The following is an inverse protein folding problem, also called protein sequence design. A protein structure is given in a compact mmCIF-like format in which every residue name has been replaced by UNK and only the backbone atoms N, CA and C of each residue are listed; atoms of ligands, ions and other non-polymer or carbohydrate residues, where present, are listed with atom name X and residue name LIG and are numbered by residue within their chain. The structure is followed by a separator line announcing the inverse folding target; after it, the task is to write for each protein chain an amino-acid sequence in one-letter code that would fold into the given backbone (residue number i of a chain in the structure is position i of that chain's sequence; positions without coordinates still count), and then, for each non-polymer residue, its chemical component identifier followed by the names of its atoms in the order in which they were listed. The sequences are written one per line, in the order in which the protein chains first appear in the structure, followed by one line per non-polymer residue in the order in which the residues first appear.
data_IF_845887317419
#
_entry.id   IF_845887317419
#
_cell.length_a   1.000
_cell.length_b   1.000
_cell.length_c   1.000
_cell.angle_alpha   90.00
_cell.angle_beta   90.00
_cell.angle_gamma   90.00
#
_symmetry.space_group_name_H-M   'P 1'
#
loop_
_entity.id
_entity.type
_entity.pdbx_description
1 polymer ?
#
# COMPACT_ATOMS: atom_id res chain seq x y z
N UNK A 1 26.18 20.79 -5.03
CA UNK A 1 25.55 19.72 -5.01
C UNK A 1 24.50 20.02 -4.21
N UNK A 2 24.42 20.89 -2.79
CA UNK A 2 22.83 21.37 -2.43
C UNK A 2 21.67 22.25 -3.28
N UNK A 3 22.61 23.32 -4.14
CA UNK A 3 22.14 24.14 -4.69
C UNK A 3 21.72 23.25 -6.20
N UNK A 4 21.80 21.89 -6.37
CA UNK A 4 20.96 21.17 -7.63
C UNK A 4 20.34 20.14 -7.17
N UNK A 5 20.17 19.53 -5.65
CA UNK A 5 19.14 19.01 -5.26
C UNK A 5 18.22 19.77 -4.92
N UNK A 6 18.02 21.04 -4.58
CA UNK A 6 17.01 21.83 -4.56
C UNK A 6 16.35 22.43 -5.66
N UNK A 7 17.28 22.28 -6.49
CA UNK A 7 16.84 22.55 -8.38
C UNK A 7 15.63 21.37 -8.87
N UNK A 8 16.17 20.09 -8.45
CA UNK A 8 15.19 18.95 -9.07
C UNK A 8 13.87 18.70 -8.64
N UNK A 9 14.49 19.52 -7.23
CA UNK A 9 12.94 19.36 -6.02
C UNK A 9 12.40 19.93 -6.66
N UNK A 10 12.02 21.58 -6.95
CA UNK A 10 11.87 22.49 -7.42
C UNK A 10 10.80 22.12 -8.92
N UNK A 11 11.56 21.38 -9.89
CA UNK A 11 11.53 21.20 -10.80
C UNK A 11 10.62 19.95 -10.51
N UNK A 12 10.65 18.98 -9.83
CA UNK A 12 9.68 17.60 -9.73
C UNK A 12 8.13 18.39 -9.52
N UNK A 13 8.20 19.24 -8.38
CA UNK A 13 7.02 19.79 -8.12
C UNK A 13 6.29 20.39 -8.92
N UNK A 14 7.00 21.28 -9.94
CA UNK A 14 6.49 22.13 -11.18
C UNK A 14 5.83 21.35 -12.32
N UNK A 15 6.79 20.60 -12.66
CA UNK A 15 6.65 19.76 -13.37
C UNK A 15 5.74 18.32 -13.47
N UNK A 16 6.01 18.08 -11.98
CA UNK A 16 5.79 16.82 -11.99
C UNK A 16 5.97 15.72 -11.92
N UNK A 17 7.38 15.61 -13.12
CA UNK A 17 8.18 14.53 -13.66
C UNK A 17 10.19 15.11 -13.10
N UNK A 18 10.65 14.40 -13.29
CA UNK A 18 12.38 14.47 -14.32
C UNK A 18 12.47 13.72 -15.23
N UNK A 19 13.87 14.27 -16.05
CA UNK A 19 14.59 12.93 -16.64
C UNK A 19 15.02 11.59 -15.52
N UNK A 20 15.69 10.53 -16.24
CA UNK A 20 16.10 9.65 -15.64
C UNK A 20 17.39 9.72 -14.70
N UNK A 21 18.17 10.83 -15.67
CA UNK A 21 19.22 10.90 -15.19
C UNK A 21 18.95 12.01 -13.69
N UNK A 22 18.01 12.91 -13.63
CA UNK A 22 17.49 13.77 -12.97
C UNK A 22 16.69 13.02 -11.27
N UNK A 23 15.88 12.05 -11.62
CA UNK A 23 15.89 11.03 -10.53
C UNK A 23 16.94 10.60 -10.07
N UNK A 24 18.17 9.86 -10.68
CA UNK A 24 19.12 9.29 -10.63
C UNK A 24 20.29 10.39 -9.39
N UNK A 25 20.38 11.36 -9.87
CA UNK A 25 20.82 12.73 -9.02
C UNK A 25 19.85 12.86 -7.17
N UNK A 26 18.64 12.91 -7.59
CA UNK A 26 17.98 13.19 -6.58
C UNK A 26 18.12 12.04 -5.65
N UNK A 27 17.97 10.67 -6.14
CA UNK A 27 17.56 9.48 -5.64
C UNK A 27 19.52 9.52 -4.77
N UNK A 28 20.54 9.34 -5.44
CA UNK A 28 21.94 9.45 -4.96
C UNK A 28 22.50 10.41 -3.93
N UNK A 29 21.90 11.83 -4.02
CA UNK A 29 22.81 12.84 -3.34
C UNK A 29 21.65 13.42 -2.43
N UNK A 30 20.56 12.90 -2.20
CA UNK A 30 19.42 13.25 -0.76
C UNK A 30 20.12 13.37 0.26
N UNK A 31 20.32 14.49 0.79
CA UNK A 31 21.12 14.99 2.15
C UNK A 31 19.83 14.99 3.04
N UNK A 32 19.85 14.61 4.21
CA UNK A 32 18.84 14.91 5.42
C UNK A 32 18.25 16.17 5.13
N UNK A 33 18.99 17.74 4.54
CA UNK A 33 18.73 19.00 4.69
C UNK A 33 17.99 18.72 3.09
N UNK A 34 18.20 18.26 1.99
CA UNK A 34 17.44 17.81 0.86
C UNK A 34 15.83 16.68 0.86
N UNK A 35 16.41 16.12 1.88
CA UNK A 35 14.95 14.70 2.04
C UNK A 35 13.96 16.15 3.38
N UNK A 36 14.24 16.80 4.10
CA UNK A 36 13.88 17.55 4.54
C UNK A 36 12.69 18.50 3.40
N UNK A 37 13.34 19.46 2.62
CA UNK A 37 12.84 20.15 1.98
C UNK A 37 12.06 19.42 1.09
N UNK A 38 12.46 18.32 0.49
CA UNK A 38 11.15 17.65 -0.33
C UNK A 38 10.38 16.52 0.56
N UNK A 39 9.91 17.05 2.03
CA UNK A 39 9.34 15.76 2.81
C UNK A 39 8.30 17.58 2.75
N UNK A 40 9.00 18.71 3.10
CA UNK A 40 7.68 20.16 4.08
C UNK A 40 6.83 20.30 2.39
N UNK A 41 7.52 19.53 0.63
CA UNK A 41 7.02 20.61 -0.18
C UNK A 41 5.50 19.27 0.01
N UNK A 42 6.56 18.19 -0.11
CA UNK A 42 5.21 17.12 -0.59
C UNK A 42 4.07 17.40 0.43
N UNK A 43 4.06 17.53 1.65
CA UNK A 43 3.37 17.78 2.31
C UNK A 43 2.65 19.14 2.25
N UNK A 44 2.67 20.19 1.95
CA UNK A 44 2.61 21.37 1.29
C UNK A 44 0.92 20.90 -0.02
N UNK A 45 1.49 20.20 -0.62
CA UNK A 45 0.68 19.79 -1.64
C UNK A 45 -0.49 18.59 -1.36
N UNK A 46 0.29 17.54 -0.67
CA UNK A 46 -0.76 17.19 0.37
C UNK A 46 -1.94 17.84 0.89
N UNK A 47 -1.69 18.84 1.90
CA UNK A 47 -2.50 20.11 2.27
C UNK A 47 -3.47 20.59 1.54
N UNK A 48 -2.41 20.67 0.29
CA UNK A 48 -3.48 22.07 -1.03
C UNK A 48 -4.81 21.31 -1.28
N UNK A 49 -4.38 19.85 -1.66
CA UNK A 49 -5.06 19.11 -2.36
C UNK A 49 -6.14 18.35 -1.06
N UNK A 50 -6.06 18.22 -0.54
CA UNK A 50 -7.01 17.60 0.46
C UNK A 50 -7.36 17.91 2.32
N UNK A 51 -6.87 18.91 2.13
CA UNK A 51 -6.46 19.70 3.72
C UNK A 51 -5.52 18.67 4.87
N UNK A 52 -5.68 19.19 6.14
CA UNK A 52 -5.55 18.28 6.98
C UNK A 52 -6.25 17.14 7.19
N UNK A 53 -6.66 16.43 6.43
CA UNK A 53 -7.79 15.14 6.23
C UNK A 53 -6.86 13.78 6.13
N UNK A 54 -6.61 12.80 6.81
CA UNK A 54 -6.21 11.42 6.78
C UNK A 54 -7.29 10.66 6.60
N UNK A 55 -7.55 9.94 5.61
CA UNK A 55 -8.48 8.76 5.12
C UNK A 55 -8.46 7.49 5.89
N UNK A 56 -9.05 6.59 6.25
CA UNK A 56 -8.93 5.66 7.02
C UNK A 56 -9.85 4.10 6.34
N UNK A 57 -9.15 3.45 6.29
CA UNK A 57 -9.26 2.10 5.57
C UNK A 57 -9.65 1.07 6.37
N UNK A 58 -10.59 0.18 6.89
CA UNK A 58 -10.65 -1.06 7.59
C UNK A 58 -10.01 -2.13 6.59
N UNK A 59 -8.85 -2.37 7.32
CA UNK A 59 -8.05 -3.44 6.45
C UNK A 59 -8.83 -5.21 7.35
N UNK A 60 -9.35 -6.08 6.89
CA UNK A 60 -9.51 -7.31 6.75
C UNK A 60 -8.57 -8.25 6.29
N UNK A 61 -8.01 -8.88 6.99
CA UNK A 61 -7.06 -9.80 6.57
C UNK A 61 -7.44 -11.51 6.21
N UNK A 62 -7.98 -11.32 5.54
CA UNK A 62 -9.60 -12.54 5.18
C UNK A 62 -8.84 -14.11 4.95
N UNK A 63 -7.44 -13.99 4.72
CA UNK A 63 -6.98 -15.69 4.92
C UNK A 63 -5.27 -15.45 4.62
N UNK A 64 -4.72 -16.38 4.97
CA UNK A 64 -3.56 -16.15 5.13
C UNK A 64 -2.29 -17.21 4.60
N UNK A 65 -3.23 -17.94 3.93
CA UNK A 65 -3.33 -19.29 2.96
C UNK A 65 -2.97 -18.54 1.55
N UNK A 66 -1.61 -19.25 0.80
CA UNK A 66 -0.86 -18.76 -0.56
C UNK A 66 -0.61 -19.65 -0.97
N UNK A 67 -0.89 -19.82 -2.27
CA UNK A 67 -0.22 -20.71 -3.48
C UNK A 67 1.34 -20.42 -4.00
N UNK A 68 1.18 -18.70 -3.37
CA UNK A 68 2.84 -18.21 -3.90
C UNK A 68 3.83 -18.61 -2.85
N UNK A 69 5.22 -18.85 -3.43
CA UNK A 69 6.24 -18.72 -2.43
C UNK A 69 7.29 -17.73 -2.36
N UNK A 70 6.79 -16.50 -2.55
CA UNK A 70 7.67 -15.26 -2.90
C UNK A 70 8.53 -15.11 -1.34
N UNK A 71 10.15 -15.01 -2.06
CA UNK A 71 10.97 -14.92 -1.25
C UNK A 71 11.28 -13.99 0.07
N UNK A 72 10.18 -12.97 0.06
CA UNK A 72 10.02 -11.69 1.40
C UNK A 72 9.09 -12.10 2.24
N UNK A 73 7.61 -12.75 1.75
CA UNK A 73 6.69 -12.99 2.65
C UNK A 73 6.48 -14.24 3.46
N UNK A 74 6.06 -13.89 4.92
CA UNK A 74 6.07 -14.67 5.83
C UNK A 74 4.84 -15.65 5.57
N UNK A 75 3.86 -15.00 5.06
CA UNK A 75 2.78 -16.57 4.40
C UNK A 75 2.90 -17.12 3.14
N UNK A 76 4.06 -17.10 2.76
CA UNK A 76 4.28 -17.87 1.63
C UNK A 76 4.10 -19.29 2.10
N UNK A 77 3.96 -20.08 0.46
CA UNK A 77 3.59 -21.51 1.31
C UNK A 77 4.54 -22.20 1.67
N UNK A 78 5.58 -22.09 1.22
CA UNK A 78 6.81 -23.01 1.76
C UNK A 78 6.92 -22.61 3.33
N UNK A 79 6.55 -21.57 3.84
CA UNK A 79 6.55 -21.42 5.30
C UNK A 79 5.71 -22.30 6.02
N UNK A 80 6.21 -23.58 7.23
CA UNK A 80 5.62 -24.35 8.07
C UNK A 80 5.08 -23.92 9.34
N UNK A 81 5.75 -22.86 9.60
CA UNK A 81 5.87 -22.39 10.80
C UNK A 81 4.37 -21.34 10.85
N UNK A 82 3.86 -21.26 9.69
CA UNK A 82 2.59 -20.29 9.93
C UNK A 82 1.23 -21.30 10.25
N UNK A 83 0.34 -20.65 11.47
CA UNK A 83 -1.10 -21.26 11.61
C UNK A 83 -1.69 -20.68 10.57
N UNK A 84 -2.22 -21.40 9.82
CA UNK A 84 -3.32 -21.39 8.70
C UNK A 84 -4.40 -21.00 8.93
N UNK A 85 -5.22 -19.41 8.50
CA UNK A 85 -6.77 -19.76 8.92
C UNK A 85 -7.60 -19.18 7.52
N UNK A 86 -8.59 -19.10 7.40
CA UNK A 86 -9.72 -18.81 6.74
C UNK A 86 -10.57 -17.68 7.18
N UNK A 87 -10.80 -16.64 7.52
CA UNK A 87 -12.02 -16.38 7.74
C UNK A 87 -13.59 -16.76 6.99
N UNK A 88 -14.36 -16.96 7.70
CA UNK A 88 -15.98 -17.43 7.28
C UNK A 88 -16.73 -16.47 6.47
N UNK A 89 -17.17 -16.25 5.42
CA UNK A 89 -18.27 -15.24 5.45
C UNK A 89 -18.88 -14.18 6.68
N UNK A 90 -19.30 -14.90 7.29
CA UNK A 90 -19.71 -14.83 8.60
C UNK A 90 -18.97 -14.23 9.19
N UNK A 91 -17.78 -14.10 9.91
CA UNK A 91 -16.14 -13.74 10.73
C UNK A 91 -16.27 -12.18 9.66
N UNK A 92 -16.07 -12.02 8.49
CA UNK A 92 -15.80 -11.05 7.63
C UNK A 92 -16.87 -9.81 7.85
N UNK A 93 -18.19 -10.35 7.39
CA UNK A 93 -19.37 -9.27 8.11
C UNK A 93 -19.45 -9.02 9.38
N UNK A 94 -18.89 -9.29 10.25
CA UNK A 94 -18.62 -9.18 11.68
C UNK A 94 -17.69 -8.03 11.88
N UNK A 95 -16.83 -8.47 11.08
CA UNK A 95 -15.60 -7.40 10.88
C UNK A 95 -16.18 -5.89 10.44
N UNK A 96 -17.23 -6.01 9.11
CA UNK A 96 -17.47 -5.10 8.40
C UNK A 96 -18.14 -4.30 9.90
N UNK A 97 -19.40 -5.00 10.53
CA UNK A 97 -20.45 -4.54 11.28
C UNK A 97 -19.76 -4.05 12.54
N UNK A 98 -18.30 -4.19 13.02
CA UNK A 98 -17.33 -3.17 13.81
C UNK A 98 -17.14 -2.40 13.54
N UNK A 99 -16.60 -2.53 12.39
CA UNK A 99 -15.79 -1.10 11.59
C UNK A 99 -16.83 0.31 10.76
N UNK A 100 -17.98 -0.21 10.67
CA UNK A 100 -19.06 0.45 10.43
C UNK A 100 -19.43 1.08 11.62
N UNK A 101 -19.53 0.43 12.78
CA UNK A 101 -19.88 1.29 14.34
C UNK A 101 -18.93 2.42 14.26
N UNK A 102 -17.51 1.62 14.22
CA UNK A 102 -16.21 2.86 14.24
C UNK A 102 -16.39 4.16 13.03
N UNK A 103 -16.92 4.43 12.30
CA UNK A 103 -16.93 5.27 11.24
C UNK A 103 -15.96 4.79 10.35
N UNK A 104 -15.48 3.74 9.93
CA UNK A 104 -15.16 3.16 8.51
C UNK A 104 -16.19 3.02 7.51
N UNK A 105 -15.78 3.49 6.62
CA UNK A 105 -16.59 3.63 5.42
C UNK A 105 -15.93 3.05 4.31
N UNK A 106 -14.37 1.99 3.81
CA UNK A 106 -14.01 1.78 3.41
C UNK A 106 -13.48 0.09 4.11
N UNK A 107 -14.06 -1.00 3.47
CA UNK A 107 -13.33 -2.10 3.98
C UNK A 107 -12.25 -2.39 2.29
N UNK A 108 -11.35 -3.11 3.46
CA UNK A 108 -10.44 -3.72 2.72
C UNK A 108 -9.72 -5.25 3.22
N UNK A 109 -10.47 -6.12 1.79
CA UNK A 109 -9.97 -7.49 1.69
C UNK A 109 -8.83 -7.72 1.34
N UNK A 110 -8.17 -8.46 2.18
CA UNK A 110 -6.41 -8.61 1.96
C UNK A 110 -6.41 -10.01 2.52
N UNK A 111 -5.55 -10.70 1.26
CA UNK A 111 -5.39 -12.11 1.75
C UNK A 111 -4.37 -12.76 0.70
N UNK A 112 -3.70 -13.69 1.35
CA UNK A 112 -2.54 -14.31 0.17
C UNK A 112 -3.29 -15.17 -1.45
N UNK A 113 -2.90 -15.40 -2.20
CA UNK A 113 -3.77 -16.02 -3.41
C UNK A 113 -3.97 -17.62 -2.62
N UNK A 114 -5.13 -17.43 -2.26
CA UNK A 114 -5.45 -18.51 -1.52
C UNK A 114 -6.48 -19.53 -2.56
N UNK A 115 -5.78 -20.65 -2.63
CA UNK A 115 -6.93 -21.67 -3.79
C UNK A 115 -8.25 -21.72 -3.12
N UNK A 116 -8.76 -22.07 -2.04
CA UNK A 116 -10.00 -22.13 -1.53
C UNK A 116 -10.80 -21.04 -1.75
N UNK A 117 -9.97 -19.39 -1.90
CA UNK A 117 -11.06 -18.32 -2.24
C UNK A 117 -11.44 -18.40 -3.51
N UNK A 118 -12.43 -18.99 -4.22
CA UNK A 118 -12.71 -19.02 -5.68
C UNK A 118 -13.18 -17.92 -5.88
N UNK A 119 -13.71 -17.77 -7.26
CA UNK A 119 -14.00 -16.24 -7.74
C UNK A 119 -15.40 -16.40 -7.36
N UNK A 120 -16.01 -17.10 -7.31
CA UNK A 120 -17.43 -17.21 -7.02
C UNK A 120 -17.24 -16.66 -5.34
N UNK A 121 -16.89 -16.90 -4.71
CA UNK A 121 -16.57 -17.16 -2.94
C UNK A 121 -16.53 -15.58 -3.17
N UNK A 122 -15.47 -15.27 -3.66
CA UNK A 122 -15.15 -13.66 -3.53
C UNK A 122 -16.43 -12.82 -4.15
N UNK A 123 -16.65 -13.07 -4.96
CA UNK A 123 -18.27 -12.55 -5.75
C UNK A 123 -19.07 -12.42 -4.88
N UNK A 124 -19.52 -13.71 -3.93
CA UNK A 124 -20.50 -13.69 -3.09
C UNK A 124 -20.15 -12.72 -1.76
N UNK A 125 -18.69 -12.97 -1.47
CA UNK A 125 -18.84 -11.88 -0.17
C UNK A 125 -19.01 -10.50 -0.45
N UNK A 126 -18.50 -10.36 -1.72
CA UNK A 126 -18.11 -8.72 -2.69
C UNK A 126 -19.96 -8.17 -2.38
N UNK A 127 -20.57 -9.04 -2.79
CA UNK A 127 -22.23 -8.47 -3.53
C UNK A 127 -23.06 -8.84 -1.95
N UNK A 128 -22.45 -9.41 -1.46
CA UNK A 128 -23.01 -9.77 0.26
C UNK A 128 -22.95 -7.99 0.97
N UNK A 129 -21.62 -7.34 1.09
CA UNK A 129 -20.85 -6.26 1.88
C UNK A 129 -21.58 -5.35 0.83
N UNK A 130 -21.52 -5.32 -0.06
CA UNK A 130 -22.14 -4.27 -1.13
C UNK A 130 -23.53 -3.97 -0.55
N UNK A 131 -24.82 -5.00 -0.57
CA UNK A 131 -25.83 -5.01 -0.28
C UNK A 131 -25.62 -4.73 1.18
N UNK A 132 -25.17 -4.98 2.45
CA UNK A 132 -25.43 -4.53 3.77
C UNK A 132 -24.70 -3.23 3.78
N UNK A 133 -24.19 -3.01 3.34
CA UNK A 133 -22.90 -1.24 3.41
C UNK A 133 -22.96 -0.92 2.17
N UNK A 134 -23.99 -0.07 1.24
CA UNK A 134 -24.08 0.53 -0.12
C UNK A 134 -23.33 1.90 -0.01
N UNK A 135 -22.94 2.42 1.13
CA UNK A 135 -22.60 3.74 1.35
C UNK A 135 -20.99 3.79 1.22
N UNK A 136 -20.23 2.13 1.47
CA UNK A 136 -18.98 1.98 1.66
C UNK A 136 -18.65 1.85 0.45
N UNK A 137 -17.18 1.93 0.36
CA UNK A 137 -16.33 1.55 -0.92
C UNK A 137 -15.56 0.19 -0.16
N UNK A 138 -15.80 -1.04 -1.41
CA UNK A 138 -15.43 -2.31 -1.20
C UNK A 138 -13.42 -2.29 -1.69
N UNK A 139 -11.97 -2.24 -1.25
CA UNK A 139 -11.40 -2.76 -1.97
C UNK A 139 -10.79 -4.10 -2.00
N UNK A 140 -10.16 -4.58 -2.58
CA UNK A 140 -9.66 -6.47 -2.89
C UNK A 140 -8.05 -5.62 -3.18
N UNK A 141 -7.47 -6.82 -2.13
CA UNK A 141 -6.11 -7.01 -2.45
C UNK A 141 -5.78 -8.75 -2.27
N UNK A 142 -6.13 -9.06 -3.27
CA UNK A 142 -5.91 -10.86 -3.04
C UNK A 142 -5.32 -11.58 -4.26
N UNK A 143 -4.49 -10.46 -4.57
CA UNK A 143 -3.28 -10.91 -5.97
C UNK A 143 -3.94 -11.04 -7.44
N UNK A 144 -2.57 -11.83 -8.12
CA UNK A 144 -3.51 -12.13 -9.19
C UNK A 144 -4.73 -12.82 -9.64
N UNK A 145 -5.46 -12.78 -10.57
CA UNK A 145 -6.85 -13.14 -11.23
C UNK A 145 -7.03 -12.94 -12.57
N UNK A 146 -8.43 -13.19 -13.45
CA UNK A 146 -7.70 -13.45 -14.65
C UNK A 146 -8.47 -12.32 -14.65
N UNK A 147 -8.75 -11.26 -16.17
CA UNK A 147 -9.71 -10.24 -16.29
C UNK A 147 -10.82 -10.72 -16.37
N UNK A 148 -11.74 -11.83 -16.40
CA UNK A 148 -13.00 -12.18 -16.28
C UNK A 148 -13.44 -12.13 -14.66
N UNK A 149 -12.12 -12.63 -14.22
CA UNK A 149 -12.69 -12.86 -12.21
C UNK A 149 -13.07 -10.98 -12.14
N UNK A 150 -12.04 -9.86 -12.31
CA UNK A 150 -11.47 -8.41 -11.89
C UNK A 150 -12.74 -7.95 -12.51
N UNK A 151 -13.96 -8.34 -13.67
CA UNK A 151 -14.52 -8.10 -14.05
C UNK A 151 -16.04 -8.40 -13.26
N UNK A 152 -15.99 -9.83 -12.42
CA UNK A 152 -17.26 -10.33 -11.82
C UNK A 152 -17.31 -9.48 -10.81
N UNK A 153 -16.07 -9.59 -9.58
CA UNK A 153 -15.31 -8.33 -8.73
C UNK A 153 -16.45 -7.23 -8.59
N UNK A 154 -15.98 -6.52 -9.65
CA UNK A 154 -16.34 -5.00 -9.89
C UNK A 154 -17.90 -5.24 -10.04
N UNK A 155 -18.31 -5.61 -10.94
CA UNK A 155 -20.03 -5.97 -11.53
C UNK A 155 -20.47 -6.24 -10.14
N UNK A 156 -19.99 -6.95 -9.19
CA UNK A 156 -20.14 -7.58 -7.69
C UNK A 156 -20.45 -6.21 -6.48
N UNK A 157 -19.74 -4.90 -6.73
CA UNK A 157 -19.93 -4.06 -6.28
C UNK A 157 -18.13 -3.73 -5.51
N UNK A 158 -17.09 -4.04 -6.04
CA UNK A 158 -15.82 -3.95 -5.39
C UNK A 158 -15.69 -2.73 -6.38
N UNK A 159 -15.02 -1.41 -5.63
CA UNK A 159 -14.75 -0.15 -6.02
C UNK A 159 -13.43 -0.39 -6.34
N UNK A 160 -12.69 -0.52 -5.66
CA UNK A 160 -10.48 -0.64 -5.84
C UNK A 160 -9.86 -2.03 -5.70
N UNK A 161 -8.98 -1.91 -6.12
CA UNK A 161 -7.86 -3.12 -6.07
C UNK A 161 -6.58 -2.70 -5.82
N UNK A 162 -5.85 -3.28 -5.03
CA UNK A 162 -4.58 -3.53 -4.63
C UNK A 162 -3.75 -4.18 -5.34
N UNK A 163 -2.64 -3.64 -5.98
CA UNK A 163 -2.03 -5.21 -6.65
C UNK A 163 -0.32 -4.27 -6.74
N UNK A 164 0.18 -4.67 -6.03
CA UNK A 164 1.86 -4.10 -5.68
C UNK A 164 2.75 -5.23 -6.69
N UNK A 165 3.52 -3.76 -7.99
CA UNK A 165 4.23 -4.84 -8.42
C UNK A 165 5.44 -5.12 -7.72
N UNK A 166 5.74 -4.54 -7.10
CA UNK A 166 6.89 -5.01 -6.25
C UNK A 166 8.18 -4.53 -6.60
N UNK A 167 8.63 -4.61 -8.43
CA UNK A 167 9.67 -3.93 -9.10
C UNK A 167 9.17 -4.56 -10.17
N UNK A 168 9.45 -2.93 -11.08
CA UNK A 168 9.27 -3.38 -12.81
C UNK A 168 10.22 -4.17 -13.32
N UNK A 169 11.58 -3.66 -12.89
CA UNK A 169 12.51 -4.75 -13.64
C UNK A 169 12.20 -6.57 -13.74
N UNK A 170 12.14 -6.81 -14.74
CA UNK A 170 11.78 -8.58 -14.62
C UNK A 170 13.04 -9.51 -14.35
N UNK A 171 14.26 -8.89 -14.52
CA UNK A 171 15.54 -9.74 -13.61
C UNK A 171 15.41 -9.71 -12.29
N UNK A 172 15.05 -8.19 -11.57
CA UNK A 172 15.41 -7.84 -10.22
C UNK A 172 13.53 -8.87 -9.81
N UNK A 173 12.54 -8.65 -10.42
CA UNK A 173 11.29 -9.66 -10.01
C UNK A 173 11.69 -10.98 -10.14
N UNK A 174 12.57 -11.39 -10.93
CA UNK A 174 12.75 -13.44 -10.72
C UNK A 174 13.90 -13.34 -9.61
N UNK A 175 14.40 -12.29 -8.85
CA UNK A 175 15.04 -12.54 -8.13
C UNK A 175 14.46 -12.81 -6.71
N UNK A 176 13.29 -11.88 -6.56
CA UNK A 176 12.01 -11.54 -5.46
C UNK A 176 11.17 -13.15 -5.55
N UNK A 177 11.16 -13.84 -6.63
CA UNK A 177 9.86 -14.91 -6.76
C UNK A 177 10.17 -15.59 -7.16
N UNK A 178 10.10 -17.33 -6.98
CA UNK A 178 9.96 -18.66 -7.68
C UNK A 178 10.28 -18.53 -9.09
N UNK A 179 10.53 -19.41 -9.76
CA UNK A 179 10.10 -19.80 -10.82
C UNK A 179 8.52 -19.91 -11.48
N UNK A 180 8.28 -19.46 -12.33
CA UNK A 180 6.72 -19.91 -12.76
C UNK A 180 5.93 -18.30 -12.03
N UNK A 181 6.75 -17.53 -11.18
CA UNK A 181 5.77 -16.51 -10.83
C UNK A 181 6.43 -15.28 -12.55
N UNK A 182 5.73 -14.56 -12.54
CA UNK A 182 6.03 -13.42 -14.26
C UNK A 182 5.59 -12.26 -13.45
N UNK A 183 7.07 -11.49 -13.83
CA UNK A 183 6.46 -9.92 -13.49
C UNK A 183 5.79 -9.15 -14.66
N UNK A 184 5.84 -9.70 -16.49
CA UNK A 184 4.89 -9.36 -17.00
C UNK A 184 3.50 -9.66 -17.08
N UNK A 185 3.06 -10.66 -16.15
CA UNK A 185 1.55 -10.90 -15.77
C UNK A 185 1.12 -10.41 -14.95
N UNK A 186 1.96 -9.67 -13.73
CA UNK A 186 2.27 -8.83 -12.71
C UNK A 186 1.23 -7.58 -13.31
N UNK A 187 2.01 -6.90 -14.54
CA UNK A 187 1.92 -5.79 -15.07
C UNK A 187 0.61 -5.86 -15.68
N UNK A 188 0.44 -7.19 -16.40
CA UNK A 188 -0.93 -7.07 -17.42
C UNK A 188 -1.95 -7.58 -16.61
N UNK A 189 -1.58 -7.63 -15.13
CA UNK A 189 -3.07 -7.91 -14.09
C UNK A 189 -3.42 -6.08 -14.12
N UNK A 190 -1.89 -5.57 -13.82
CA UNK A 190 -2.67 -4.12 -13.35
C UNK A 190 -3.30 -3.39 -14.34
N UNK A 191 -2.87 -3.65 -15.84
CA UNK A 191 -3.66 -2.69 -17.05
C UNK A 191 -5.45 -3.65 -17.03
N UNK A 192 -5.12 -4.68 -16.92
CA UNK A 192 -6.57 -5.12 -16.83
C UNK A 192 -7.42 -4.65 -15.87
N UNK A 193 -6.70 -4.03 -14.71
CA UNK A 193 -7.54 -3.39 -13.50
C UNK A 193 -7.87 -2.07 -13.97
N UNK A 194 -7.24 -1.33 -14.72
CA UNK A 194 -7.36 0.01 -15.11
C UNK A 194 -8.31 -0.39 -16.07
N UNK A 195 -8.00 -0.92 -17.13
CA UNK A 195 -9.18 -0.86 -18.16
C UNK A 195 -10.53 -1.61 -17.61
N UNK A 196 -10.66 -1.84 -16.45
CA UNK A 196 -12.16 -2.49 -16.40
C UNK A 196 -12.96 -1.66 -14.93
N UNK A 197 -12.21 -0.23 -14.96
CA UNK A 197 -12.82 0.61 -14.61
C UNK A 197 -12.26 0.63 -12.87
N UNK A 198 -11.52 -0.13 -12.01
CA UNK A 198 -11.29 0.10 -10.73
C UNK A 198 -10.65 1.41 -10.18
N UNK A 199 -10.12 1.71 -9.27
CA UNK A 199 -9.36 2.58 -8.83
C UNK A 199 -8.49 1.71 -8.53
N UNK A 200 -7.54 1.15 -9.06
CA UNK A 200 -6.04 1.10 -8.74
C UNK A 200 -4.95 1.74 -8.10
N UNK A 201 -4.61 0.27 -7.40
CA UNK A 201 -3.41 1.08 -6.53
C UNK A 201 -2.06 -0.24 -6.93
N UNK A 202 -1.06 0.50 -6.96
CA UNK A 202 0.33 -0.20 -7.12
C UNK A 202 1.27 0.08 -6.06
N UNK A 203 2.50 -0.58 -5.92
CA UNK A 203 3.48 0.12 -5.12
C UNK A 203 4.60 -0.85 -5.22
N UNK A 204 6.08 -0.77 -3.91
CA UNK A 204 6.75 -1.37 -4.43
C UNK A 204 7.22 -1.49 -2.99
N UNK A 205 8.28 -2.44 -2.51
CA UNK A 205 8.93 -2.58 -1.68
C UNK A 205 10.27 -1.66 -1.67
N UNK A 206 10.27 -1.15 -0.94
CA UNK A 206 11.42 0.16 -0.90
C UNK A 206 13.08 -0.47 -0.09
N UNK A 207 14.40 -0.57 -0.64
CA UNK A 207 15.55 -1.24 -0.48
C UNK A 207 15.28 -2.64 -0.48
N UNK A 208 14.76 -3.67 -0.76
CA UNK A 208 14.82 -4.93 -1.43
C UNK A 208 15.60 -5.75 -1.80
N UNK A 209 15.82 -6.90 -1.66
CA UNK A 209 16.98 -7.39 -1.28
C UNK A 209 17.59 -7.57 -3.17
N UNK A 210 18.71 -6.46 -3.51
CA UNK A 210 19.18 -6.76 -4.88
C UNK A 210 18.54 -5.32 -5.51
N UNK A 211 17.89 -4.58 -4.85
CA UNK A 211 17.69 -3.26 -5.48
C UNK A 211 18.73 -1.87 -5.84
N UNK A 212 18.60 -1.48 -6.71
CA UNK A 212 18.98 -0.86 -7.46
C UNK A 212 18.59 0.65 -7.41
N UNK A 213 19.10 2.02 -7.95
CA UNK A 213 18.94 3.22 -8.25
C UNK A 213 18.00 3.01 -9.44
N UNK A 214 18.96 2.43 -10.48
CA UNK A 214 18.19 1.77 -11.96
C UNK A 214 16.17 1.51 -11.73
N UNK A 215 16.65 0.51 -11.24
CA UNK A 215 15.63 -0.27 -10.37
C UNK A 215 14.14 0.71 -9.89
N UNK A 216 14.69 1.38 -8.75
CA UNK A 216 13.38 2.61 -8.42
C UNK A 216 13.73 3.54 -9.43
N UNK A 217 14.42 4.07 -10.42
CA UNK A 217 13.89 5.11 -11.40
C UNK A 217 12.78 4.68 -12.22
N UNK A 218 12.95 2.69 -12.78
CA UNK A 218 11.95 1.82 -13.76
C UNK A 218 10.61 2.15 -13.07
N UNK A 219 10.94 1.87 -11.75
CA UNK A 219 9.90 1.77 -10.78
C UNK A 219 9.01 3.09 -10.85
N UNK A 220 9.39 4.32 -11.02
CA UNK A 220 9.07 5.49 -11.25
C UNK A 220 8.46 6.01 -12.31
N UNK A 221 9.21 5.79 -13.33
CA UNK A 221 8.56 5.98 -14.58
C UNK A 221 7.34 5.03 -15.00
N UNK A 222 7.41 3.28 -14.39
CA UNK A 222 5.86 2.64 -14.53
C UNK A 222 4.87 3.78 -14.24
N UNK A 223 5.35 3.55 -12.53
CA UNK A 223 3.54 4.20 -12.16
C UNK A 223 3.92 5.70 -12.37
N UNK A 224 4.40 6.50 -13.20
CA UNK A 224 4.09 7.61 -13.75
C UNK A 224 3.09 7.27 -14.97
N UNK A 225 3.63 6.51 -15.67
CA UNK A 225 2.79 6.08 -16.99
C UNK A 225 1.41 5.06 -16.40
N UNK A 226 0.88 4.23 -16.14
CA UNK A 226 0.15 3.69 -15.21
C UNK A 226 -0.47 4.53 -14.31
N UNK A 227 -0.72 5.76 -14.15
CA UNK A 227 -1.13 6.34 -13.33
C UNK A 227 -2.07 5.83 -12.37
N UNK A 228 -1.68 5.01 -11.30
CA UNK A 228 -2.72 4.43 -10.56
C UNK A 228 -3.59 5.94 -9.34
N UNK A 229 -4.62 5.17 -8.79
CA UNK A 229 -4.99 5.73 -8.27
C UNK A 229 -4.53 5.97 -6.86
N UNK A 230 -3.87 4.96 -6.20
CA UNK A 230 -3.21 4.65 -4.74
C UNK A 230 -1.93 4.33 -5.27
N UNK A 231 -1.10 4.92 -4.46
CA UNK A 231 0.30 4.21 -4.25
C UNK A 231 0.89 3.98 -3.02
N UNK A 232 1.09 2.15 -2.98
CA UNK A 232 1.53 1.96 -1.28
C UNK A 232 2.90 1.30 -1.72
N UNK A 233 3.67 2.31 -0.99
CA UNK A 233 5.37 2.13 -0.56
C UNK A 233 5.50 2.06 0.81
N UNK A 234 6.27 1.23 0.85
CA UNK A 234 7.19 0.75 2.58
C UNK A 234 7.97 0.38 2.64
N UNK A 235 9.13 0.14 3.47
CA UNK A 235 10.64 -0.03 3.81
C UNK A 235 10.05 -2.19 3.54
N UNK A 236 10.85 -2.62 2.93
CA UNK A 236 11.40 -4.02 2.70
C UNK A 236 11.51 -4.11 4.44
N UNK A 237 10.91 -5.53 4.98
CA UNK A 237 11.03 -5.74 6.29
C UNK A 237 11.39 -7.06 6.06
N UNK A 238 12.59 -7.93 6.99
CA UNK A 238 12.81 -9.59 6.58
C UNK A 238 11.54 -10.10 7.58
N UNK A 239 11.32 -11.40 7.43
CA UNK A 239 10.79 -12.10 8.17
C UNK A 239 11.73 -13.49 8.19
N UNK A 240 11.90 -14.08 9.42
CA UNK A 240 12.85 -15.11 9.73
C UNK A 240 12.81 -16.16 9.18
N UNK A 241 11.36 -16.46 8.72
CA UNK A 241 10.75 -18.13 8.07
C UNK A 241 10.90 -17.76 6.75
N UNK A 242 11.76 -16.89 5.95
CA UNK A 242 12.14 -16.59 4.49
C UNK A 242 13.19 -16.39 4.19
N UNK A 243 13.40 -16.94 2.97
CA UNK A 243 14.98 -16.95 2.13
C UNK A 243 15.68 -15.84 2.29
N UNK A 244 14.95 -14.43 2.92
CA UNK A 244 15.78 -13.58 2.77
C UNK A 244 15.83 -12.80 4.36
N UNK A 245 15.37 -14.05 5.17
CA UNK A 245 15.33 -13.39 5.92
C UNK A 245 16.56 -12.61 7.29
N UNK A 246 17.57 -12.83 6.25
CA UNK A 246 19.15 -12.17 6.98
C UNK A 246 19.53 -10.96 6.28
N UNK A 247 18.39 -10.53 5.20
CA UNK A 247 18.76 -9.25 4.95
C UNK A 247 18.44 -8.20 5.34
N UNK A 248 19.07 -7.15 5.04
CA UNK A 248 18.81 -5.49 6.10
C UNK A 248 17.73 -5.40 5.55
N UNK A 249 16.74 -4.47 6.59
CA UNK A 249 15.64 -3.64 6.27
C UNK A 249 15.95 -2.52 5.37
N UNK A 250 14.96 -1.98 4.18
CA UNK A 250 15.02 -0.85 3.64
C UNK A 250 14.84 0.34 4.64
N UNK A 251 15.09 1.42 4.55
CA UNK A 251 15.66 2.21 5.68
C UNK A 251 14.34 3.74 5.39
N UNK A 252 14.05 4.23 6.14
CA UNK A 252 13.44 5.08 6.77
C UNK A 252 14.01 6.64 5.50
N UNK A 253 14.70 6.83 5.40
CA UNK A 253 14.96 8.34 4.35
C UNK A 253 14.64 7.75 3.32
N UNK A 254 14.74 6.75 2.50
CA UNK A 254 14.94 6.46 1.65
C UNK A 254 13.06 6.23 1.05
N UNK A 255 12.52 5.42 2.29
CA UNK A 255 11.04 5.41 2.00
C UNK A 255 10.20 6.47 2.33
N UNK A 256 10.62 7.40 3.08
CA UNK A 256 10.27 8.61 3.13
C UNK A 256 10.55 10.13 1.98
N UNK A 257 11.52 9.64 0.70
CA UNK A 257 12.56 10.27 -0.19
C UNK A 257 11.20 9.86 -1.16
N UNK A 258 10.60 8.68 -1.63
CA UNK A 258 10.10 7.86 -2.42
C UNK A 258 8.81 8.56 -2.40
N UNK A 259 8.22 8.79 -0.98
CA UNK A 259 6.76 9.12 -0.58
C UNK A 259 6.58 10.12 -0.97
N UNK A 260 7.42 11.53 -0.67
CA UNK A 260 7.27 12.82 -1.46
C UNK A 260 7.78 12.50 -2.69
N UNK A 261 8.59 12.50 -3.36
CA UNK A 261 8.38 12.17 -4.71
C UNK A 261 7.47 11.57 -5.29
N UNK A 262 6.66 10.73 -5.24
CA UNK A 262 5.49 10.27 -5.54
C UNK A 262 3.90 10.90 -5.66
N UNK A 263 4.19 11.76 -3.99
CA UNK A 263 3.31 12.79 -3.71
C UNK A 263 3.78 14.08 -4.83
N UNK A 264 4.49 14.61 -5.21
CA UNK A 264 5.12 15.90 -6.15
C UNK A 264 4.30 15.19 -7.33
N UNK A 265 4.88 13.73 -7.99
CA UNK A 265 4.52 13.70 -9.31
C UNK A 265 2.71 13.22 -9.84
N UNK A 266 2.02 12.88 -8.17
CA UNK A 266 0.47 12.70 -8.28
C UNK A 266 0.10 13.38 -7.59
N UNK A 267 -0.08 14.82 -6.80
CA UNK A 267 -0.82 14.79 -6.52
C UNK A 267 -2.59 14.97 -5.64
N UNK A 268 -2.73 14.35 -6.88
CA UNK A 268 -4.26 13.54 -6.07
C UNK A 268 -4.45 12.00 -5.98
N UNK A 269 -3.24 11.37 -5.98
CA UNK A 269 -3.40 10.10 -5.09
C UNK A 269 -3.45 9.78 -4.01
N UNK A 270 -4.20 8.65 -3.63
CA UNK A 270 -4.19 8.39 -2.58
C UNK A 270 -2.86 7.29 -1.75
N UNK A 271 -2.31 7.92 -1.33
CA UNK A 271 -0.78 7.34 -1.02
C UNK A 271 -1.22 6.86 0.91
N UNK A 272 -1.21 5.74 1.11
CA UNK A 272 -1.30 5.39 2.96
C UNK A 272 0.48 5.63 3.31
N UNK A 273 0.32 6.06 4.95
CA UNK A 273 1.45 5.99 5.66
C UNK A 273 1.40 4.05 5.68
N UNK A 274 1.95 3.50 5.72
CA UNK A 274 2.04 2.01 5.94
C UNK A 274 2.43 1.61 7.12
N UNK A 275 1.65 0.53 7.38
CA UNK A 275 2.11 -0.16 8.51
C UNK A 275 3.70 -1.00 9.12
N UNK A 276 4.06 -1.12 7.51
CA UNK A 276 5.57 -1.51 7.58
C UNK A 276 6.72 0.18 8.54
N UNK A 277 6.32 1.02 7.97
CA UNK A 277 6.78 2.59 8.23
C UNK A 277 6.87 2.61 9.75
N UNK A 278 5.34 2.42 10.31
CA UNK A 278 5.14 2.11 11.56
C UNK A 278 6.17 1.00 12.44
N UNK A 279 5.79 -0.28 11.93
CA UNK A 279 7.05 -1.04 12.53
C UNK A 279 8.17 -1.02 12.26
N UNK A 280 8.84 -0.37 11.18
CA UNK A 280 10.63 0.38 11.17
C UNK A 280 11.13 1.07 12.29
N UNK A 281 9.89 2.40 12.58
CA UNK A 281 10.03 2.87 13.69
C UNK A 281 8.46 3.60 14.50
N UNK A 282 8.63 3.94 15.69
CA UNK A 282 7.66 4.66 16.23
C UNK A 282 7.16 5.31 15.74
N UNK A 283 7.39 6.25 15.38
CA UNK A 283 7.15 7.79 14.84
C UNK A 283 6.77 7.44 13.24
N UNK A 284 7.24 6.15 12.98
CA UNK A 284 7.33 6.15 11.18
C UNK A 284 5.55 6.41 10.63
N UNK A 285 4.82 6.22 10.92
CA UNK A 285 3.08 6.69 10.20
C UNK A 285 3.34 8.14 10.36
N UNK A 286 3.56 8.97 11.48
CA UNK A 286 3.70 10.71 11.64
C UNK A 286 4.51 11.07 10.34
N UNK A 287 5.77 10.49 10.49
CA UNK A 287 6.73 10.96 9.65
C UNK A 287 6.40 10.45 7.59
N UNK A 288 5.47 9.42 7.51
CA UNK A 288 5.05 9.09 6.33
C UNK A 288 3.99 10.31 6.15
N UNK A 289 2.95 10.38 7.14
CA UNK A 289 2.01 11.43 7.13
C UNK A 289 2.34 13.04 6.95
N UNK A 290 3.96 13.22 7.21
CA UNK A 290 4.60 14.56 6.56
C UNK A 290 5.35 14.66 5.83
N UNK A 291 5.56 13.02 4.93
CA UNK A 291 6.50 13.41 3.73
C UNK A 291 5.46 13.27 2.69
N UNK A 292 3.92 13.10 3.03
CA UNK A 292 2.82 13.52 1.75
C UNK A 292 2.05 12.42 2.16
N UNK A 293 2.37 11.45 2.93
CA UNK A 293 0.95 10.50 2.82
C UNK A 293 -0.23 10.83 3.77
N UNK A 294 -1.37 9.95 3.17
CA UNK A 294 -2.91 10.65 3.23
C UNK A 294 -3.70 9.47 3.84
N UNK A 295 -3.54 8.83 3.79
CA UNK A 295 -4.03 6.88 4.27
C UNK A 295 -3.28 6.60 4.90
N UNK A 296 -4.10 5.80 6.02
CA UNK A 296 -3.86 4.92 7.03
C UNK A 296 -5.09 3.49 6.85
N UNK A 297 -4.06 2.29 7.34
CA UNK A 297 -5.46 1.09 7.29
C UNK A 297 -5.23 0.44 8.48
N UNK A 298 -5.83 0.83 9.39
CA UNK A 298 -6.14 0.06 10.89
C UNK A 298 -6.56 -1.31 10.49
N UNK A 299 -6.22 -2.16 11.38
CA UNK A 299 -6.74 -3.77 10.96
C UNK A 299 -7.99 -3.99 11.76
N UNK A 300 -8.63 -4.54 11.30
CA UNK A 300 -10.19 -5.04 11.55
C UNK A 300 -10.51 -6.29 11.88
N UNK A 301 -9.09 -7.06 11.09
CA UNK A 301 -8.91 -8.45 11.66
C UNK A 301 -10.00 -8.95 12.70
N UNK A 302 -10.17 -10.25 13.74
CA UNK A 302 -10.61 -10.31 14.52
C UNK A 302 -9.12 -10.20 15.19
N UNK A 303 -8.93 -10.21 16.40
CA UNK A 303 -8.09 -9.85 17.22
C UNK A 303 -6.80 -11.35 17.25
N UNK A 304 -7.26 -12.09 17.32
CA UNK A 304 -6.49 -13.62 17.81
C UNK A 304 -6.18 -13.89 15.90
N UNK A 305 -6.50 -13.72 15.12
CA UNK A 305 -5.93 -13.74 14.12
C UNK A 305 -4.79 -12.89 13.37
N UNK A 306 -5.03 -12.11 14.14
CA UNK A 306 -4.03 -10.80 13.47
C UNK A 306 -2.29 -11.08 13.29
N UNK A 307 -1.68 -12.06 14.29
CA UNK A 307 -0.84 -12.28 14.02
C UNK A 307 -0.32 -13.52 13.60
N UNK A 308 -1.38 -14.12 12.83
CA UNK A 308 -1.33 -15.55 11.69
C UNK A 308 -0.68 -14.78 10.52
N UNK A 309 -1.09 -13.43 10.43
CA UNK A 309 -1.01 -12.57 9.36
C UNK A 309 0.10 -11.71 8.98
N UNK A 310 1.27 -12.51 9.39
CA UNK A 310 2.77 -11.97 9.86
C UNK A 310 3.34 -11.51 8.19
N UNK A 311 3.25 -10.82 7.85
CA UNK A 311 4.49 -10.61 6.15
C UNK A 311 5.61 -10.54 6.24
N UNK A 312 5.72 -9.57 7.60
CA UNK A 312 7.22 -9.39 7.61
C UNK A 312 7.55 -9.53 9.61
N UNK A 313 8.94 -9.77 10.13
CA UNK A 313 8.98 -9.81 11.03
C UNK A 313 8.18 -8.58 12.22
N UNK A 314 7.74 -8.69 13.40
CA UNK A 314 6.96 -7.81 14.41
C UNK A 314 6.26 -6.91 13.69
N UNK A 315 5.32 -7.14 12.79
CA UNK A 315 4.33 -6.53 11.84
C UNK A 315 3.31 -6.26 12.93
N UNK A 316 3.40 -4.74 13.03
CA UNK A 316 2.18 -3.71 13.99
C UNK A 316 0.64 -3.87 13.72
N UNK A 317 -0.28 -4.66 14.34
CA UNK A 317 -1.37 -4.64 14.81
C UNK A 317 -2.28 -4.20 15.64
N UNK A 318 -1.93 -4.17 16.85
CA UNK A 318 -2.35 -3.36 18.39
C UNK A 318 -2.53 -1.83 18.06
N UNK A 319 -2.80 -1.54 19.23
CA UNK A 319 -2.63 0.35 19.64
C UNK A 319 -3.10 0.83 18.27
N UNK A 320 -2.66 2.00 17.43
CA UNK A 320 -3.27 2.94 16.48
C UNK A 320 -3.01 2.01 15.37
N UNK A 321 -2.26 1.47 15.23
CA UNK A 321 -2.42 0.10 13.76
C UNK A 321 -3.76 -0.89 14.02
N UNK A 322 -4.39 -0.72 15.31
CA UNK A 322 -6.24 -1.28 14.71
C UNK A 322 -7.07 -0.83 14.98
N UNK A 323 -8.03 -1.00 14.18
CA UNK A 323 -9.19 -0.48 14.54
C UNK A 323 -10.14 0.23 15.06
N UNK A 324 -10.12 -0.45 17.09
CA UNK A 324 -9.99 -0.48 18.00
C UNK A 324 -9.65 0.32 18.64
N UNK A 325 -8.31 1.39 18.56
CA UNK A 325 -7.38 2.21 18.71
C UNK A 325 -7.70 3.29 17.71
N UNK A 326 -8.73 3.46 17.44
CA UNK A 326 -9.04 4.62 16.35
C UNK A 326 -8.64 5.83 17.43
N UNK A 327 -9.19 5.95 18.65
CA UNK A 327 -8.84 7.06 19.81
C UNK A 327 -6.94 7.64 19.76
N UNK A 328 -6.45 6.26 19.54
CA UNK A 328 -4.96 6.35 19.94
C UNK A 328 -4.65 7.54 18.55
N UNK A 329 -4.80 6.73 17.64
CA UNK A 329 -4.73 7.21 16.25
C UNK A 329 -5.40 8.49 15.69
N UNK A 330 -6.33 9.11 16.24
CA UNK A 330 -6.70 10.53 16.05
C UNK A 330 -5.80 11.66 17.08
N UNK A 331 -5.80 10.87 18.37
CA UNK A 331 -4.50 12.09 19.49
C UNK A 331 -3.26 11.60 18.40
N UNK A 332 -2.55 11.33 18.00
CA UNK A 332 -1.19 10.77 16.98
C UNK A 332 -1.40 11.38 15.93
N UNK A 333 -2.75 11.95 15.04
CA UNK A 333 -2.80 12.60 14.35
C UNK A 333 -2.71 13.88 14.25
N UNK A 334 -3.65 14.18 15.33
CA UNK A 334 -3.68 15.52 16.10
C UNK A 334 -2.45 16.10 16.00
N UNK A 335 -1.63 15.72 17.01
CA UNK A 335 -0.78 16.21 17.38
C UNK A 335 0.34 16.56 16.44
N UNK A 336 -0.11 16.10 15.37
CA UNK A 336 0.63 16.44 14.17
C UNK A 336 0.28 17.62 13.34
N UNK A 337 -0.69 18.31 13.47
CA UNK A 337 -1.98 18.99 13.24
C UNK A 337 -3.04 18.47 12.05
N UNK A 338 -3.13 17.13 12.52
CA UNK A 338 -4.20 16.76 11.26
C UNK A 338 -5.32 15.70 12.09
N UNK A 339 -6.57 15.35 11.19
CA UNK A 339 -7.91 14.74 11.48
C UNK A 339 -8.19 13.46 10.72
N UNK A 340 -8.71 12.42 10.89
CA UNK A 340 -9.46 11.47 10.69
C UNK A 340 -10.27 12.49 9.86
N UNK A 341 -10.69 11.84 8.32
CA UNK A 341 -11.78 12.14 7.80
C UNK A 341 -12.46 10.58 7.60
N UNK A 342 -13.45 10.74 7.91
CA UNK A 342 -14.55 9.40 8.04
C UNK A 342 -15.50 9.26 6.88
N UNK A 343 -15.18 10.04 5.65
CA UNK A 343 -15.65 9.77 4.30
C UNK A 343 -15.14 8.43 3.55
N UNK A 344 -15.77 7.98 2.60
CA UNK A 344 -14.94 6.81 2.04
C UNK A 344 -14.04 7.36 0.88
N UNK A 345 -13.63 8.83 1.09
CA UNK A 345 -12.12 9.23 0.56
C UNK A 345 -11.77 8.44 -0.75
N UNK A 346 -12.72 8.53 -1.72
CA UNK A 346 -12.45 8.03 -3.05
C UNK A 346 -11.58 8.64 -3.84
N UNK A 347 -10.81 8.49 -4.82
CA UNK A 347 -9.96 9.39 -5.78
C UNK A 347 -11.04 10.21 -6.10
N UNK A 348 -10.30 11.24 -5.99
CA UNK A 348 -10.60 12.51 -6.82
C UNK A 348 -9.99 13.42 -7.83
N UNK A 349 -9.92 13.25 -9.34
CA UNK A 349 -9.03 14.42 -10.66
C UNK A 349 -9.50 15.75 -9.12
N UNK A 350 -7.86 16.24 -9.41
CA UNK A 350 -8.14 17.79 -8.79
C UNK A 350 -8.64 18.49 -10.34
N UNK A 351 -9.44 19.16 -10.67
CA UNK A 351 -9.51 19.89 -11.91
C UNK A 351 -8.48 21.48 -12.07
N UNK A 352 -7.61 21.17 -12.89
CA UNK A 352 -6.30 22.05 -12.84
C UNK A 352 -6.55 23.27 -12.83
#
# INVERSE_FOLDING_TARGET
EKRAMKQWIDKLRQERTLRPEEFRQLLTGCDADSLRIINEQAREVSLRHFGNRIYIRGLIEISNCCRNNCYYCGIRKGNPHVARYRLSPESILDCCKQGYALGFRTFVLQGGEDPALTDDRIETIVATIRRHYPDCAITLSLGEKSREAYERFFHAGANRYLLRHETYDATHYSQLHPAGMSGKQRLQCLQNLKETGYQTGTGIMVGSPGQTVEHLIQDILFIEKLRPEMIGIGPFLPHQDTPFARYSSGTLEQTLLLLSIFRLMHPSALIPSTTALATLTPDGRERGILAGANVVMPNLSPQEERKKYALYNNKASLGAESAEGIRILQQQLHNIGYEISFSRGDFKTVDS
#
